data_IF_713553392053
#
_entry.id   IF_713553392053
#
_cell.length_a   1.000
_cell.length_b   1.000
_cell.length_c   1.000
_cell.angle_alpha   90.00
_cell.angle_beta   90.00
_cell.angle_gamma   90.00
#
_symmetry.space_group_name_H-M   'P 1'
#
loop_
_entity.id
_entity.type
_entity.pdbx_description
1 polymer ?
#
# COMPACT_ATOMS: atom_id res chain seq x y z
N UNK A 1 19.12 53.35 -4.36
CA UNK A 1 19.93 52.47 -3.75
C UNK A 1 19.60 50.95 -3.67
N UNK A 2 20.32 50.85 -5.01
CA UNK A 2 21.21 51.08 -6.13
C UNK A 2 22.78 50.59 -5.91
N UNK A 3 23.05 49.50 -5.93
CA UNK A 3 24.60 49.13 -6.37
C UNK A 3 25.52 48.54 -5.12
N UNK A 4 26.06 47.32 -4.71
CA UNK A 4 27.22 47.20 -4.53
C UNK A 4 27.11 45.50 -5.00
N UNK A 5 28.66 45.11 -5.82
CA UNK A 5 28.77 43.86 -6.81
C UNK A 5 29.64 42.95 -6.15
N UNK A 6 29.21 41.87 -5.93
CA UNK A 6 29.77 40.96 -7.28
C UNK A 6 31.07 40.36 -7.02
N UNK A 7 31.76 39.69 -7.06
CA UNK A 7 32.95 38.54 -7.81
C UNK A 7 33.56 37.48 -6.56
N UNK A 8 33.66 36.95 -7.49
CA UNK A 8 34.66 35.40 -7.47
C UNK A 8 34.46 34.60 -8.35
N UNK A 9 35.04 34.19 -9.39
CA UNK A 9 34.44 32.60 -9.84
C UNK A 9 35.90 32.51 -10.63
N UNK A 10 36.49 30.92 -10.57
CA UNK A 10 36.96 30.38 -11.61
C UNK A 10 38.67 31.04 -11.83
N UNK A 11 39.54 29.57 -10.88
CA UNK A 11 40.94 28.98 -11.61
C UNK A 11 41.52 27.63 -10.87
N UNK A 12 41.12 26.69 -12.09
CA UNK A 12 41.83 26.19 -12.41
C UNK A 12 42.82 24.64 -11.35
N UNK A 13 42.54 23.67 -10.96
CA UNK A 13 43.36 22.52 -11.35
C UNK A 13 44.65 22.09 -11.32
N UNK A 14 45.51 20.93 -11.47
CA UNK A 14 46.39 20.54 -10.73
C UNK A 14 47.50 20.64 -9.85
N UNK A 15 47.05 19.86 -9.18
CA UNK A 15 48.83 18.59 -9.22
C UNK A 15 48.50 17.18 -8.70
N UNK A 16 49.21 15.70 -9.43
CA UNK A 16 49.36 14.91 -9.35
C UNK A 16 50.67 14.88 -9.04
N UNK A 17 51.68 13.85 -7.78
CA UNK A 17 52.14 12.70 -8.30
C UNK A 17 52.89 12.03 -7.03
N UNK A 18 53.37 10.69 -6.91
CA UNK A 18 54.25 10.19 -6.10
C UNK A 18 53.39 8.70 -5.73
N UNK A 19 52.82 7.94 -6.65
CA UNK A 19 54.06 6.80 -7.09
C UNK A 19 54.72 5.68 -6.27
N UNK A 20 53.93 4.60 -5.96
CA UNK A 20 54.55 3.18 -6.30
C UNK A 20 53.75 2.18 -5.61
N UNK A 21 53.95 0.64 -6.15
CA UNK A 21 53.86 0.47 -7.55
C UNK A 21 53.36 -0.93 -7.87
N UNK A 22 53.21 -0.97 -9.31
CA UNK A 22 52.50 -2.19 -10.16
C UNK A 22 53.07 -3.45 -9.56
N UNK A 23 52.69 -4.65 -9.97
CA UNK A 23 53.00 -5.53 -11.51
C UNK A 23 51.58 -7.16 -11.92
N UNK A 24 51.84 -6.61 -12.98
CA UNK A 24 51.32 -7.23 -14.10
C UNK A 24 52.39 -7.72 -15.27
N UNK A 25 51.90 -9.07 -15.88
CA UNK A 25 51.63 -9.01 -17.22
C UNK A 25 50.67 -10.45 -17.85
N UNK A 26 49.33 -9.94 -18.04
CA UNK A 26 49.27 -9.73 -20.21
C UNK A 26 50.15 -10.80 -20.78
N UNK A 27 48.89 -11.51 -21.66
CA UNK A 27 49.35 -11.74 -22.61
C UNK A 27 48.18 -12.04 -23.35
N UNK A 28 48.08 -11.98 -25.36
CA UNK A 28 47.12 -12.22 -25.99
C UNK A 28 47.16 -13.06 -26.93
N UNK A 29 46.43 -13.67 -28.28
CA UNK A 29 45.94 -14.21 -28.99
C UNK A 29 45.93 -15.43 -29.08
N UNK A 30 44.82 -15.99 -30.22
CA UNK A 30 44.36 -16.56 -31.49
C UNK A 30 44.05 -18.18 -30.71
N UNK A 31 43.17 -18.85 -31.17
CA UNK A 31 42.39 -19.16 -32.40
C UNK A 31 42.97 -20.72 -32.36
N UNK A 32 41.86 -21.54 -32.51
CA UNK A 32 41.65 -22.86 -33.57
C UNK A 32 41.56 -24.27 -31.87
N UNK A 33 40.49 -25.42 -32.65
CA UNK A 33 39.77 -26.54 -32.39
C UNK A 33 40.23 -27.91 -32.08
N UNK A 34 40.34 -28.52 -31.15
CA UNK A 34 40.15 -29.91 -30.74
C UNK A 34 41.33 -30.76 -31.36
N UNK A 35 40.95 -32.07 -31.01
CA UNK A 35 40.46 -33.21 -30.07
C UNK A 35 41.14 -33.98 -29.39
N UNK A 36 40.10 -34.54 -28.59
CA UNK A 36 40.71 -36.10 -28.27
C UNK A 36 39.68 -36.65 -27.42
N UNK A 37 39.09 -38.50 -27.81
CA UNK A 37 38.01 -38.62 -26.83
C UNK A 37 38.67 -39.99 -26.21
N UNK A 38 37.92 -40.01 -24.77
CA UNK A 38 38.34 -41.44 -24.45
C UNK A 38 36.46 -41.88 -24.31
N UNK A 39 36.65 -43.45 -24.06
CA UNK A 39 35.11 -43.81 -24.33
C UNK A 39 35.35 -45.30 -23.08
N UNK A 40 33.59 -45.25 -22.78
CA UNK A 40 33.40 -46.40 -22.11
C UNK A 40 31.78 -46.90 -22.38
N UNK A 41 30.67 -47.70 -22.93
CA UNK A 41 30.07 -48.06 -23.31
C UNK A 41 30.01 -49.30 -22.68
N UNK A 42 29.06 -50.70 -22.39
CA UNK A 42 27.81 -50.17 -22.70
C UNK A 42 26.33 -51.48 -21.77
N UNK A 43 25.31 -51.43 -21.43
CA UNK A 43 24.34 -52.22 -21.40
C UNK A 43 23.07 -52.03 -22.27
N UNK A 44 22.87 -52.35 -23.21
CA UNK A 44 21.59 -52.88 -24.40
C UNK A 44 20.53 -52.81 -23.61
N UNK A 45 19.21 -53.04 -24.32
CA UNK A 45 18.13 -53.91 -25.09
C UNK A 45 17.23 -53.29 -26.58
N UNK A 46 17.85 -53.94 -27.30
CA UNK A 46 16.90 -54.04 -28.81
C UNK A 46 15.82 -54.42 -28.78
N UNK A 47 14.85 -54.01 -29.75
CA UNK A 47 14.26 -54.40 -30.77
C UNK A 47 13.63 -53.82 -31.86
N UNK A 48 14.55 -54.53 -33.12
CA UNK A 48 14.21 -53.79 -34.50
C UNK A 48 12.65 -54.03 -35.35
N UNK A 49 12.83 -52.93 -36.34
CA UNK A 49 12.12 -53.01 -37.50
C UNK A 49 12.43 -52.29 -38.58
N UNK A 50 13.30 -53.05 -39.39
CA UNK A 50 13.99 -52.17 -40.58
C UNK A 50 12.73 -52.03 -41.53
N UNK A 51 13.38 -51.63 -42.86
CA UNK A 51 12.89 -51.21 -44.37
C UNK A 51 12.12 -49.78 -43.99
N UNK A 52 12.40 -48.70 -45.08
CA UNK A 52 13.54 -49.01 -46.28
C UNK A 52 14.18 -47.71 -46.97
N UNK A 53 14.76 -47.72 -47.65
CA UNK A 53 15.64 -46.81 -48.10
C UNK A 53 14.49 -46.29 -49.53
N UNK A 54 14.05 -44.78 -49.37
CA UNK A 54 14.46 -44.38 -51.06
C UNK A 54 15.17 -42.79 -50.88
N UNK A 55 16.45 -42.71 -52.10
CA UNK A 55 16.66 -41.72 -51.88
C UNK A 55 16.72 -41.32 -52.82
N UNK A 56 16.00 -39.91 -53.06
CA UNK A 56 15.89 -38.77 -53.99
C UNK A 56 16.50 -37.50 -53.59
N UNK A 57 17.68 -36.81 -53.92
CA UNK A 57 18.39 -35.98 -53.83
C UNK A 57 17.90 -35.02 -54.43
N UNK A 58 16.97 -34.32 -54.44
CA UNK A 58 16.55 -32.36 -54.70
C UNK A 58 17.82 -31.28 -54.68
N UNK A 59 18.23 -31.19 -55.69
CA UNK A 59 19.47 -29.84 -55.80
C UNK A 59 19.46 -28.52 -54.92
N UNK A 60 19.90 -28.19 -53.93
CA UNK A 60 19.94 -26.75 -54.35
C UNK A 60 18.85 -26.24 -53.31
N UNK A 61 18.91 -25.85 -52.16
CA UNK A 61 17.92 -24.99 -51.46
C UNK A 61 18.49 -24.85 -49.48
N UNK A 62 18.80 -26.03 -49.70
CA UNK A 62 18.40 -26.22 -47.45
C UNK A 62 19.26 -25.02 -47.05
N UNK A 63 20.61 -24.80 -47.29
CA UNK A 63 21.73 -24.70 -46.54
C UNK A 63 21.13 -23.45 -45.70
N UNK A 64 20.70 -22.24 -46.31
CA UNK A 64 20.06 -21.12 -45.84
C UNK A 64 18.69 -21.33 -45.19
N UNK A 65 17.91 -22.03 -45.34
CA UNK A 65 16.41 -22.12 -44.75
C UNK A 65 17.07 -22.94 -43.33
N UNK A 66 17.80 -23.94 -43.03
CA UNK A 66 18.40 -25.29 -42.24
C UNK A 66 19.36 -23.77 -40.86
N UNK A 67 20.12 -23.16 -41.29
CA UNK A 67 20.65 -21.77 -40.04
C UNK A 67 19.37 -20.61 -39.65
N UNK A 68 18.90 -20.68 -40.71
CA UNK A 68 17.11 -19.61 -40.08
C UNK A 68 16.60 -20.44 -38.84
N UNK A 69 16.34 -21.46 -39.22
CA UNK A 69 15.66 -22.24 -38.32
C UNK A 69 16.45 -22.82 -36.89
N UNK A 70 17.87 -22.80 -37.04
CA UNK A 70 18.65 -23.18 -35.56
C UNK A 70 18.60 -22.08 -35.05
N UNK A 71 18.79 -20.75 -35.81
CA UNK A 71 19.05 -19.49 -35.33
C UNK A 71 17.66 -18.75 -34.53
N UNK A 72 16.28 -19.34 -35.23
CA UNK A 72 15.07 -19.45 -34.66
C UNK A 72 14.87 -19.92 -33.37
N UNK A 73 15.40 -20.98 -33.26
CA UNK A 73 15.09 -22.03 -32.43
C UNK A 73 15.95 -21.50 -30.94
N UNK A 74 17.01 -20.83 -31.19
CA UNK A 74 17.76 -20.60 -30.35
C UNK A 74 17.32 -18.98 -29.48
N UNK A 75 16.64 -18.19 -30.21
CA UNK A 75 16.40 -17.24 -30.52
C UNK A 75 14.37 -17.49 -29.73
N UNK A 76 14.35 -18.67 -28.90
CA UNK A 76 13.09 -18.81 -28.87
C UNK A 76 12.46 -17.73 -27.19
N UNK A 77 11.15 -17.56 -26.94
CA UNK A 77 10.78 -16.98 -25.26
C UNK A 77 10.81 -17.83 -24.69
N UNK A 78 11.76 -18.20 -23.66
CA UNK A 78 11.41 -19.06 -22.66
C UNK A 78 9.95 -18.98 -21.72
N UNK A 79 9.06 -18.18 -21.76
CA UNK A 79 8.08 -18.00 -21.31
C UNK A 79 6.68 -18.38 -21.96
N UNK A 80 6.64 -18.29 -23.76
CA UNK A 80 5.71 -18.32 -24.80
C UNK A 80 5.99 -19.58 -26.09
N UNK A 81 7.41 -19.86 -25.67
CA UNK A 81 8.15 -21.05 -27.01
C UNK A 81 8.06 -20.33 -28.15
N UNK A 82 7.72 -19.09 -28.93
CA UNK A 82 8.22 -18.34 -30.17
C UNK A 82 9.10 -17.76 -30.24
N UNK A 83 9.09 -17.47 -31.36
CA UNK A 83 10.45 -16.67 -31.30
C UNK A 83 10.59 -14.77 -30.84
N UNK A 84 11.26 -14.64 -30.10
CA UNK A 84 11.38 -13.39 -29.25
C UNK A 84 10.95 -12.46 -30.25
N UNK A 85 10.11 -11.88 -29.70
CA UNK A 85 10.20 -10.60 -29.89
C UNK A 85 9.86 -8.82 -28.40
N UNK A 86 11.16 -8.17 -29.23
CA UNK A 86 11.31 -6.59 -28.29
C UNK A 86 11.93 -7.54 -27.19
N UNK A 87 13.03 -8.38 -27.09
CA UNK A 87 13.59 -8.89 -25.75
C UNK A 87 14.19 -8.30 -24.86
N UNK A 88 14.07 -8.65 -23.84
CA UNK A 88 14.53 -8.45 -22.41
C UNK A 88 15.30 -9.17 -21.88
N UNK A 89 16.95 -9.08 -21.35
CA UNK A 89 17.09 -9.74 -20.58
C UNK A 89 17.16 -9.36 -18.65
N UNK A 90 16.84 -10.55 -18.14
CA UNK A 90 17.02 -10.45 -16.58
C UNK A 90 18.06 -10.51 -16.22
N UNK A 91 18.31 -9.60 -15.08
CA UNK A 91 19.21 -9.79 -14.00
C UNK A 91 19.34 -10.06 -12.71
N UNK A 92 20.29 -10.39 -12.32
CA UNK A 92 21.72 -11.30 -12.94
C UNK A 92 21.41 -12.60 -13.69
N UNK A 93 20.74 -12.81 -13.86
CA UNK A 93 20.84 -14.61 -14.25
C UNK A 93 20.96 -14.40 -15.99
N UNK A 94 20.89 -13.79 -16.45
CA UNK A 94 21.18 -13.54 -18.48
C UNK A 94 19.82 -13.93 -19.03
N UNK A 95 19.26 -14.89 -18.58
CA UNK A 95 18.04 -15.31 -19.36
C UNK A 95 16.76 -14.04 -19.91
N UNK A 96 16.58 -14.67 -21.50
CA UNK A 96 16.04 -13.43 -22.38
C UNK A 96 14.45 -13.95 -22.70
N UNK A 97 13.51 -12.84 -22.55
CA UNK A 97 12.20 -13.09 -22.42
C UNK A 97 11.70 -11.93 -24.22
N UNK A 98 9.81 -12.14 -23.86
CA UNK A 98 9.88 -11.54 -24.98
C UNK A 98 9.13 -10.26 -23.60
N UNK A 99 9.18 -8.64 -24.19
CA UNK A 99 8.86 -7.64 -22.90
C UNK A 99 7.63 -7.64 -22.78
N UNK A 100 6.54 -8.06 -23.50
CA UNK A 100 5.03 -8.50 -22.84
C UNK A 100 5.19 -9.36 -21.73
N UNK A 101 5.53 -10.52 -22.13
CA UNK A 101 5.71 -11.75 -21.78
C UNK A 101 6.48 -11.83 -20.26
N UNK A 102 7.43 -11.00 -20.14
CA UNK A 102 8.47 -10.37 -18.53
C UNK A 102 7.62 -9.65 -17.99
N UNK A 103 6.73 -8.58 -18.77
CA UNK A 103 6.37 -7.43 -18.18
C UNK A 103 5.07 -8.54 -17.25
N UNK A 104 3.84 -8.97 -17.80
CA UNK A 104 2.85 -9.79 -17.72
C UNK A 104 3.20 -11.00 -16.10
N UNK A 105 4.69 -11.27 -16.45
CA UNK A 105 4.85 -12.27 -15.28
C UNK A 105 5.34 -11.37 -13.79
N UNK A 106 5.79 -9.76 -14.34
CA UNK A 106 5.78 -8.60 -13.06
C UNK A 106 4.82 -8.58 -12.29
N UNK A 107 3.77 -8.31 -13.69
CA UNK A 107 1.93 -7.83 -12.84
C UNK A 107 1.33 -9.25 -12.43
N UNK A 108 1.85 -9.83 -12.79
CA UNK A 108 0.99 -10.88 -11.91
C UNK A 108 1.54 -11.65 -10.74
N UNK A 109 2.55 -10.88 -10.24
CA UNK A 109 3.10 -10.95 -8.72
C UNK A 109 4.83 -11.75 -9.07
N UNK A 110 4.98 -11.74 -10.04
CA UNK A 110 6.64 -12.83 -9.98
C UNK A 110 7.65 -11.58 -10.00
N UNK A 111 8.29 -12.59 -8.47
CA UNK A 111 9.48 -11.32 -7.96
C UNK A 111 10.67 -12.17 -8.55
N UNK A 112 10.68 -13.14 -9.32
CA UNK A 112 12.02 -13.56 -9.71
C UNK A 112 11.86 -13.91 -11.17
N UNK A 113 13.27 -14.55 -12.01
CA UNK A 113 13.46 -15.05 -12.89
C UNK A 113 12.19 -16.08 -13.42
N UNK A 114 11.30 -16.03 -14.63
CA UNK A 114 10.43 -17.29 -14.57
C UNK A 114 11.21 -18.18 -15.39
N UNK A 115 12.25 -18.52 -15.80
CA UNK A 115 13.06 -19.62 -16.12
C UNK A 115 13.67 -20.67 -15.38
N UNK A 116 14.49 -19.86 -14.39
CA UNK A 116 15.14 -20.40 -13.47
C UNK A 116 14.67 -20.29 -12.22
N UNK A 117 13.64 -18.98 -11.72
CA UNK A 117 13.61 -18.57 -10.14
C UNK A 117 14.51 -18.14 -9.33
N UNK A 118 15.72 -18.19 -9.58
CA UNK A 118 16.49 -16.84 -9.15
C UNK A 118 15.90 -15.45 -8.75
N UNK A 119 16.73 -15.33 -7.78
CA UNK A 119 16.45 -13.61 -7.21
C UNK A 119 16.98 -12.79 -8.52
N UNK A 120 15.92 -12.08 -8.74
CA UNK A 120 16.18 -10.98 -10.00
C UNK A 120 16.06 -9.35 -10.02
N UNK A 121 16.32 -8.51 -10.27
CA UNK A 121 16.43 -7.38 -9.86
C UNK A 121 15.69 -6.43 -11.09
N UNK A 122 16.22 -6.80 -12.27
CA UNK A 122 15.76 -6.09 -13.40
C UNK A 122 15.20 -6.86 -14.41
N UNK A 123 14.59 -6.54 -15.48
CA UNK A 123 14.88 -6.62 -17.04
C UNK A 123 15.03 -5.65 -17.99
N UNK A 124 16.15 -5.51 -18.62
CA UNK A 124 16.52 -4.75 -19.69
C UNK A 124 16.49 -5.13 -21.25
N UNK A 125 15.76 -4.07 -21.89
CA UNK A 125 15.61 -4.19 -23.33
C UNK A 125 17.20 -4.46 -23.89
N UNK A 126 17.68 -5.67 -24.68
CA UNK A 126 18.62 -5.89 -24.97
C UNK A 126 18.31 -5.68 -26.81
N UNK A 127 19.15 -4.82 -27.21
CA UNK A 127 19.33 -4.02 -28.45
C UNK A 127 20.65 -5.10 -29.04
N UNK A 128 21.14 -6.24 -28.63
CA UNK A 128 22.23 -6.67 -29.61
C UNK A 128 21.29 -7.90 -30.34
N UNK A 129 20.47 -8.59 -29.37
CA UNK A 129 19.60 -9.78 -29.78
C UNK A 129 18.46 -9.22 -30.69
N UNK A 130 17.98 -7.62 -30.63
CA UNK A 130 17.03 -7.05 -31.50
C UNK A 130 17.40 -6.81 -32.76
N UNK A 131 19.13 -6.72 -33.07
CA UNK A 131 19.58 -6.60 -34.49
C UNK A 131 19.11 -8.05 -35.10
N UNK A 132 20.04 -8.77 -33.99
CA UNK A 132 19.89 -10.47 -34.77
C UNK A 132 18.70 -11.28 -35.23
N UNK A 133 17.18 -10.65 -34.07
CA UNK A 133 15.75 -10.87 -34.82
C UNK A 133 15.94 -10.18 -36.07
N UNK A 134 16.28 -8.91 -36.06
CA UNK A 134 15.82 -7.84 -37.16
C UNK A 134 16.94 -8.33 -38.59
N UNK A 135 18.32 -8.78 -38.27
CA UNK A 135 18.48 -9.70 -39.38
C UNK A 135 17.80 -11.11 -40.00
N UNK A 136 17.83 -11.79 -39.13
CA UNK A 136 16.98 -13.29 -38.95
C UNK A 136 15.35 -12.96 -39.66
N UNK A 137 14.50 -11.46 -39.74
CA UNK A 137 13.56 -11.99 -40.36
C UNK A 137 13.49 -11.24 -41.90
N UNK A 138 14.74 -10.10 -41.86
CA UNK A 138 15.08 -9.73 -43.34
C UNK A 138 15.31 -11.29 -44.46
N UNK A 139 15.38 -12.14 -43.84
CA UNK A 139 16.54 -13.27 -44.29
C UNK A 139 15.36 -14.65 -44.44
N UNK A 140 14.46 -14.34 -43.27
CA UNK A 140 13.57 -15.57 -43.27
C UNK A 140 11.91 -14.93 -42.91
N UNK A 141 11.39 -13.73 -43.72
CA UNK A 141 10.05 -13.42 -43.20
C UNK A 141 8.88 -13.96 -42.79
N UNK A 142 9.02 -15.56 -43.30
CA UNK A 142 7.81 -16.58 -42.93
C UNK A 142 7.90 -16.50 -41.56
N UNK A 143 8.81 -16.38 -40.85
CA UNK A 143 9.34 -16.77 -39.35
C UNK A 143 8.40 -15.83 -38.23
N UNK A 144 8.29 -14.54 -39.10
CA UNK A 144 7.90 -13.41 -38.13
C UNK A 144 6.25 -13.58 -37.43
N UNK A 145 6.16 -13.25 -35.78
CA UNK A 145 4.86 -13.56 -35.35
C UNK A 145 3.45 -12.81 -36.00
N UNK A 146 2.38 -13.62 -36.44
CA UNK A 146 1.58 -12.66 -36.63
C UNK A 146 1.30 -11.27 -36.06
N UNK A 147 0.37 -10.70 -37.23
CA UNK A 147 0.24 -9.14 -37.09
C UNK A 147 -0.37 -9.14 -35.35
N UNK A 148 -1.29 -9.74 -35.26
CA UNK A 148 -2.34 -9.95 -33.57
C UNK A 148 -1.40 -10.03 -32.83
N UNK A 149 -0.54 -10.79 -32.88
CA UNK A 149 0.09 -11.57 -31.69
C UNK A 149 1.08 -10.27 -31.35
N UNK A 150 1.69 -9.40 -32.40
CA UNK A 150 2.56 -8.49 -32.32
C UNK A 150 1.90 -7.03 -31.87
N UNK A 151 0.44 -6.72 -32.26
CA UNK A 151 0.45 -5.86 -31.83
C UNK A 151 -0.48 -5.96 -30.13
N UNK A 152 -0.82 -7.19 -29.81
CA UNK A 152 -0.69 -7.77 -28.10
C UNK A 152 -0.17 -7.13 -27.54
N UNK A 153 1.23 -7.88 -28.21
CA UNK A 153 2.37 -7.51 -27.23
C UNK A 153 2.76 -6.06 -27.39
N UNK A 154 2.40 -5.32 -27.84
CA UNK A 154 2.85 -3.93 -28.06
C UNK A 154 1.48 -2.68 -27.31
N UNK A 155 0.63 -3.53 -26.84
CA UNK A 155 -0.20 -2.78 -25.67
C UNK A 155 0.45 -3.29 -24.38
N UNK A 156 1.02 -4.52 -24.46
CA UNK A 156 1.63 -4.77 -22.88
C UNK A 156 2.54 -4.06 -22.83
N UNK A 157 4.00 -4.08 -23.63
CA UNK A 157 4.72 -3.86 -23.26
C UNK A 157 5.57 -2.16 -24.44
N UNK A 158 5.80 -1.38 -24.23
CA UNK A 158 6.32 -0.81 -25.02
C UNK A 158 8.17 -0.51 -25.00
N UNK A 159 8.94 -1.18 -26.15
CA UNK A 159 10.00 -0.81 -26.38
C UNK A 159 11.07 0.10 -25.65
N UNK A 160 11.59 -0.08 -25.04
CA UNK A 160 13.01 0.52 -24.26
C UNK A 160 13.05 0.77 -22.72
N UNK A 161 11.90 0.13 -22.70
CA UNK A 161 11.59 0.18 -20.78
C UNK A 161 12.01 -0.68 -20.35
N UNK A 162 12.51 -0.28 -19.15
CA UNK A 162 13.48 -1.44 -18.31
C UNK A 162 12.63 -1.91 -16.91
N UNK A 163 12.39 -3.16 -16.63
CA UNK A 163 11.66 -3.39 -15.74
C UNK A 163 12.34 -3.46 -14.67
N UNK A 164 11.46 -3.64 -13.51
CA UNK A 164 11.94 -4.12 -11.72
C UNK A 164 11.38 -5.16 -11.67
N UNK A 165 11.73 -5.87 -11.32
CA UNK A 165 11.15 -6.99 -9.81
C UNK A 165 10.62 -6.74 -8.81
N UNK A 166 9.62 -6.71 -8.21
CA UNK A 166 9.40 -6.24 -6.60
C UNK A 166 10.11 -7.33 -5.79
N UNK A 167 10.81 -6.93 -4.75
CA UNK A 167 11.55 -7.68 -3.39
C UNK A 167 10.37 -8.66 -3.05
N UNK A 168 10.79 -9.74 -3.06
CA UNK A 168 10.16 -10.82 -2.08
C UNK A 168 9.43 -10.40 -0.90
N UNK A 169 8.12 -10.69 -0.62
CA UNK A 169 7.83 -10.46 0.51
C UNK A 169 8.33 -11.43 1.02
N UNK A 170 9.38 -10.78 2.35
CA UNK A 170 9.80 -11.82 3.23
C UNK A 170 8.43 -12.50 4.36
N UNK A 171 9.16 -13.69 3.94
CA UNK A 171 8.14 -14.96 4.87
C UNK A 171 8.00 -15.02 5.96
N UNK A 172 6.49 -14.69 6.19
CA UNK A 172 6.78 -14.12 7.76
C UNK A 172 7.38 -15.20 8.77
N UNK A 173 8.21 -14.98 9.79
CA UNK A 173 8.79 -15.80 10.35
C UNK A 173 7.96 -16.78 10.63
N UNK A 174 8.25 -18.48 10.91
CA UNK A 174 7.33 -19.15 11.50
C UNK A 174 7.19 -18.95 12.69
N UNK A 175 6.09 -19.20 13.29
CA UNK A 175 5.44 -18.46 14.17
C UNK A 175 6.17 -19.24 15.40
N UNK A 176 6.36 -18.76 16.21
CA UNK A 176 7.39 -19.89 17.51
C UNK A 176 6.14 -20.59 18.21
N UNK A 177 5.82 -22.09 17.91
CA UNK A 177 5.02 -22.67 18.44
C UNK A 177 5.39 -23.15 19.84
N UNK A 178 6.17 -22.35 20.80
CA UNK A 178 6.39 -22.68 21.84
C UNK A 178 6.47 -21.28 23.25
N UNK A 179 5.80 -20.58 22.55
CA UNK A 179 5.55 -19.20 23.26
C UNK A 179 4.51 -19.39 24.41
N UNK A 180 4.90 -20.08 25.31
CA UNK A 180 3.60 -19.74 26.63
C UNK A 180 3.53 -18.35 26.47
N UNK A 181 2.29 -17.80 26.43
CA UNK A 181 1.33 -16.67 26.10
C UNK A 181 0.94 -16.50 27.68
N UNK A 182 1.52 -16.68 29.48
CA UNK A 182 1.15 -16.58 30.26
C UNK A 182 2.11 -15.29 31.08
N UNK A 183 3.50 -15.39 30.43
CA UNK A 183 4.68 -14.97 31.00
C UNK A 183 5.00 -13.39 29.79
N UNK A 184 5.44 -12.47 30.61
CA UNK A 184 5.74 -11.24 29.47
C UNK A 184 7.11 -11.57 29.61
N UNK A 185 7.34 -11.32 28.15
CA UNK A 185 8.75 -11.56 27.51
C UNK A 185 9.59 -10.16 27.54
N UNK A 186 11.01 -10.46 27.90
CA UNK A 186 11.58 -9.30 27.37
C UNK A 186 11.62 -8.64 26.29
N UNK A 187 11.51 -7.12 26.89
CA UNK A 187 11.54 -5.90 25.52
C UNK A 187 13.23 -5.80 24.88
N UNK A 188 13.31 -4.80 23.79
CA UNK A 188 14.56 -5.37 23.42
C UNK A 188 15.65 -4.40 23.76
N UNK A 189 15.52 -3.69 25.05
CA UNK A 189 16.44 -3.44 25.72
C UNK A 189 16.65 -4.02 27.88
N UNK A 190 15.93 -5.48 27.52
CA UNK A 190 16.33 -5.85 28.69
C UNK A 190 17.03 -6.67 28.55
N UNK A 191 18.10 -7.13 26.76
CA UNK A 191 19.26 -8.02 26.78
C UNK A 191 20.02 -7.04 27.76
N UNK A 192 21.44 -7.67 28.24
CA UNK A 192 22.45 -6.86 28.80
C UNK A 192 23.51 -6.86 27.94
N UNK A 193 23.29 -7.19 26.75
CA UNK A 193 23.89 -7.44 25.20
C UNK A 193 23.40 -6.49 23.99
N UNK A 194 22.28 -5.57 24.08
CA UNK A 194 21.50 -5.22 23.80
C UNK A 194 22.18 -4.01 22.27
N UNK A 195 21.81 -4.14 21.41
CA UNK A 195 22.68 -3.04 20.14
C UNK A 195 22.21 -1.65 20.33
N UNK A 196 21.26 -1.40 21.31
CA UNK A 196 20.60 0.43 21.11
C UNK A 196 21.28 0.61 22.25
N UNK A 197 22.22 0.72 22.81
CA UNK A 197 23.00 1.62 23.84
C UNK A 197 22.36 2.24 24.65
N UNK A 198 21.52 1.56 25.14
CA UNK A 198 20.66 1.60 26.20
C UNK A 198 19.95 0.62 26.80
N UNK A 199 19.80 0.21 28.16
CA UNK A 199 19.14 -0.74 28.72
C UNK A 199 18.36 -0.59 30.31
N UNK A 200 17.62 -1.51 30.01
CA UNK A 200 16.45 -1.50 31.20
C UNK A 200 16.63 -1.29 32.43
N UNK A 201 16.30 -0.12 33.44
CA UNK A 201 17.25 -0.06 34.85
C UNK A 201 16.35 -1.50 35.58
N UNK A 202 15.22 -1.94 35.28
CA UNK A 202 14.64 -3.00 35.91
C UNK A 202 14.42 -4.15 34.81
N UNK A 203 14.81 -5.21 33.74
CA UNK A 203 14.86 -5.76 33.15
C UNK A 203 13.72 -6.96 33.04
N UNK A 204 13.14 -6.94 32.57
CA UNK A 204 11.96 -8.28 32.43
C UNK A 204 12.82 -9.63 32.56
N UNK A 205 12.81 -10.04 33.38
CA UNK A 205 13.08 -11.97 33.11
C UNK A 205 12.60 -12.38 32.12
N UNK A 206 14.11 -13.43 31.63
CA UNK A 206 13.07 -14.60 30.45
C UNK A 206 12.38 -15.33 30.57
N UNK A 207 11.11 -15.82 30.64
CA UNK A 207 10.80 -16.92 31.16
C UNK A 207 11.16 -18.33 30.23
N UNK A 208 12.16 -18.22 29.55
CA UNK A 208 13.19 -19.37 29.09
C UNK A 208 14.15 -19.74 30.25
N UNK A 209 14.56 -18.89 30.57
CA UNK A 209 15.99 -18.78 31.54
C UNK A 209 15.53 -18.77 33.03
N UNK A 210 14.51 -18.28 33.43
CA UNK A 210 14.27 -17.88 34.54
C UNK A 210 12.90 -17.58 34.65
N UNK A 211 11.86 -19.54 34.84
CA UNK A 211 10.52 -19.50 35.18
C UNK A 211 10.20 -18.90 36.64
N UNK A 212 11.06 -19.09 38.06
CA UNK A 212 10.55 -18.29 39.00
C UNK A 212 9.66 -17.74 39.22
N UNK A 213 10.96 -16.29 38.74
CA UNK A 213 10.87 -14.96 38.84
C UNK A 213 10.08 -14.29 37.34
N UNK A 214 10.14 -15.20 36.24
CA UNK A 214 8.82 -14.76 35.23
C UNK A 214 7.08 -13.61 35.50
N UNK A 215 7.35 -12.95 34.94
CA UNK A 215 6.19 -12.11 34.96
C UNK A 215 4.97 -12.11 34.61
N UNK A 216 4.45 -12.81 35.34
CA UNK A 216 2.92 -13.07 34.84
C UNK A 216 1.74 -11.88 34.05
N UNK A 217 1.36 -12.50 33.01
CA UNK A 217 0.61 -11.28 32.40
C UNK A 217 -0.13 -10.47 33.16
N UNK A 218 -1.43 -11.78 34.03
CA UNK A 218 -2.73 -11.17 34.52
C UNK A 218 -1.98 -10.38 36.11
N UNK A 219 -0.31 -10.00 36.16
CA UNK A 219 0.03 -9.07 37.09
C UNK A 219 -0.42 -7.72 36.71
N UNK A 220 -0.41 -7.86 35.29
CA UNK A 220 -0.59 -6.26 34.52
C UNK A 220 0.87 -5.54 33.92
N UNK A 221 0.85 -4.64 33.70
CA UNK A 221 2.41 -4.54 32.86
C UNK A 221 3.72 -4.36 33.97
N UNK A 222 5.09 -4.98 33.89
CA UNK A 222 6.26 -4.41 34.33
C UNK A 222 6.45 -3.76 34.39
N UNK A 223 7.31 -3.14 35.36
CA UNK A 223 7.44 -2.08 36.38
C UNK A 223 8.55 -1.31 34.79
N UNK A 224 8.15 0.17 34.87
CA UNK A 224 8.80 0.71 33.69
C UNK A 224 8.56 0.39 32.47
N UNK A 225 7.63 -1.07 32.02
CA UNK A 225 7.48 -0.98 30.65
C UNK A 225 5.88 -1.13 30.34
N UNK A 226 5.48 -1.25 29.32
CA UNK A 226 4.01 -0.79 28.71
C UNK A 226 4.24 -2.46 27.00
N UNK A 227 3.25 -2.07 26.61
CA UNK A 227 3.00 -2.92 25.47
C UNK A 227 3.22 -1.77 24.20
N UNK A 228 3.68 -2.36 23.24
CA UNK A 228 3.39 -1.03 22.27
C UNK A 228 2.38 -1.35 21.02
N UNK A 229 1.80 -0.15 20.71
CA UNK A 229 0.31 -0.18 20.31
C UNK A 229 0.41 -0.07 18.66
N UNK A 230 1.40 -1.07 18.27
CA UNK A 230 1.25 -1.56 16.71
C UNK A 230 2.32 -3.01 16.91
N UNK A 231 3.01 -3.09 17.62
CA UNK A 231 3.84 -4.98 17.58
C UNK A 231 3.43 -5.59 19.12
N UNK A 232 2.56 -4.89 19.25
CA UNK A 232 2.45 -5.64 21.02
C UNK A 232 3.45 -6.35 21.63
N UNK A 233 4.68 -6.12 21.50
CA UNK A 233 5.63 -6.14 22.17
C UNK A 233 6.10 -5.39 23.35
N UNK A 234 6.20 -5.99 24.38
CA UNK A 234 6.72 -5.04 25.59
C UNK A 234 7.84 -3.88 25.42
N UNK A 235 7.61 -2.32 25.32
CA UNK A 235 8.84 -1.66 25.17
C UNK A 235 9.13 -0.84 26.85
N UNK A 236 10.14 -0.37 26.82
CA UNK A 236 10.70 0.34 27.39
C UNK A 236 10.10 1.83 27.89
N UNK A 237 9.43 2.21 28.63
CA UNK A 237 8.90 3.75 28.50
C UNK A 237 10.18 5.06 28.52
N UNK A 238 11.06 4.41 29.09
CA UNK A 238 12.02 5.57 29.12
C UNK A 238 13.47 5.55 28.39
N UNK A 239 13.18 4.42 27.02
CA UNK A 239 13.99 3.95 26.17
C UNK A 239 14.33 5.59 25.28
N UNK A 240 15.04 5.99 24.66
CA UNK A 240 15.24 6.80 23.20
C UNK A 240 14.63 6.56 22.30
N UNK A 241 14.47 5.55 21.87
CA UNK A 241 13.54 5.12 20.71
C UNK A 241 11.73 5.45 21.30
N UNK A 242 11.64 5.03 22.41
CA UNK A 242 10.08 4.85 22.61
C UNK A 242 9.64 6.52 22.18
N UNK A 243 8.21 6.36 21.26
CA UNK A 243 7.28 7.47 21.36
C UNK A 243 5.99 7.59 21.40
N UNK A 244 5.72 8.72 22.21
CA UNK A 244 4.15 8.63 22.60
C UNK A 244 3.20 9.43 21.97
N UNK A 245 1.79 8.70 21.44
CA UNK A 245 0.84 9.90 20.73
C UNK A 245 0.22 10.97 21.76
N UNK A 246 0.34 12.22 21.33
CA UNK A 246 0.11 13.06 22.43
C UNK A 246 -1.94 12.98 22.32
N UNK A 247 -2.29 12.32 21.29
CA UNK A 247 -3.99 12.22 21.29
C UNK A 247 -4.60 10.88 21.80
N UNK A 248 -4.27 9.87 21.39
CA UNK A 248 -4.88 8.62 22.15
C UNK A 248 -3.73 7.71 23.65
N UNK A 249 -2.70 9.18 23.95
CA UNK A 249 -1.90 8.90 24.79
C UNK A 249 -0.82 6.99 24.70
N UNK A 250 -1.10 6.71 23.82
CA UNK A 250 -0.59 4.78 23.71
C UNK A 250 1.05 5.08 23.05
N UNK A 251 1.24 4.25 23.51
CA UNK A 251 3.30 3.97 23.37
C UNK A 251 3.76 3.12 22.35
N UNK A 252 4.73 3.47 21.29
CA UNK A 252 5.58 2.94 20.51
C UNK A 252 6.82 2.82 20.51
N UNK A 253 7.17 1.90 20.40
CA UNK A 253 8.62 1.39 21.16
C UNK A 253 9.97 1.88 19.58
N UNK A 254 9.37 2.63 18.87
CA UNK A 254 11.06 2.87 17.41
C UNK A 254 11.57 1.65 16.81
N UNK A 255 11.30 0.63 17.31
CA UNK A 255 12.29 -0.90 16.83
C UNK A 255 11.89 -1.87 15.88
N UNK A 256 10.26 -2.21 16.47
CA UNK A 256 9.83 -3.72 15.61
C UNK A 256 9.43 -3.53 14.42
N UNK A 257 8.97 -2.59 14.10
CA UNK A 257 8.80 -2.22 12.88
C UNK A 257 8.92 -0.87 12.74
N UNK A 258 10.00 -0.18 12.16
CA UNK A 258 10.18 1.30 12.59
C UNK A 258 9.33 2.47 11.45
N UNK A 259 8.78 1.88 10.54
CA UNK A 259 7.67 2.36 10.14
C UNK A 259 6.55 3.05 9.97
N UNK A 260 5.83 2.13 11.42
CA UNK A 260 4.82 2.05 11.98
C UNK A 260 4.85 1.82 13.43
N UNK A 261 5.81 1.32 14.14
CA UNK A 261 6.10 1.19 15.86
C UNK A 261 6.75 3.04 16.21
N UNK A 262 6.13 4.17 15.68
CA UNK A 262 6.30 5.73 15.94
C UNK A 262 5.02 6.50 16.14
N UNK A 263 4.93 7.06 17.15
CA UNK A 263 4.24 8.77 16.84
C UNK A 263 5.06 9.10 16.06
N UNK A 264 4.65 10.03 15.22
CA UNK A 264 5.25 11.23 14.45
C UNK A 264 5.14 12.62 14.90
N UNK A 265 5.46 13.91 14.33
CA UNK A 265 5.19 14.72 14.16
C UNK A 265 3.86 15.07 13.44
N UNK A 266 2.75 16.00 13.64
CA UNK A 266 1.64 16.00 12.83
C UNK A 266 1.62 15.69 11.64
N UNK A 267 2.47 16.57 10.56
CA UNK A 267 2.65 17.39 9.70
C UNK A 267 3.33 16.07 8.94
N UNK A 268 4.19 15.35 9.71
CA UNK A 268 5.04 14.23 8.96
C UNK A 268 4.49 12.71 8.98
N UNK A 269 3.29 12.37 9.71
CA UNK A 269 2.68 11.30 9.80
C UNK A 269 1.88 10.60 8.52
N UNK A 270 2.06 9.47 8.52
CA UNK A 270 1.14 8.84 7.76
C UNK A 270 0.28 8.29 8.41
N UNK A 271 -1.54 8.28 8.12
CA UNK A 271 -2.44 7.17 8.54
C UNK A 271 -2.60 6.28 8.30
N UNK A 272 -3.36 5.50 9.33
CA UNK A 272 -3.33 4.05 8.92
C UNK A 272 -3.99 3.24 7.84
N UNK A 273 -3.50 2.28 7.22
CA UNK A 273 -4.57 1.90 6.25
C UNK A 273 -3.71 2.43 5.10
N UNK A 274 -4.40 4.17 4.99
CA UNK A 274 -3.61 4.83 3.63
C UNK A 274 -2.55 4.74 2.92
N UNK A 275 -1.45 4.18 2.14
CA UNK A 275 -0.13 4.34 1.79
C UNK A 275 -0.65 4.65 0.31
N UNK A 276 -1.61 3.88 -0.61
CA UNK A 276 -1.78 4.60 -2.11
C UNK A 276 -3.58 4.89 -2.24
N UNK A 277 -3.70 4.87 -3.36
CA UNK A 277 -5.02 4.73 -3.98
C UNK A 277 -5.95 3.91 -3.97
N UNK A 278 -5.26 2.84 -3.94
CA UNK A 278 -5.80 1.06 -3.78
C UNK A 278 -6.50 1.02 -2.27
N UNK A 279 -5.63 1.69 -1.46
CA UNK A 279 -5.92 1.43 0.37
C UNK A 279 -7.59 2.34 0.20
N UNK A 280 -7.58 3.70 -0.71
CA UNK A 280 -8.48 4.73 -0.61
C UNK A 280 -10.23 3.93 -1.51
N UNK A 281 -9.49 3.09 -2.42
CA UNK A 281 -10.95 2.42 -2.97
C UNK A 281 -11.48 1.49 -2.36
N UNK A 282 -10.57 1.18 -1.41
CA UNK A 282 -11.28 -0.30 -0.69
C UNK A 282 -11.86 -0.15 0.73
N UNK A 283 -11.39 1.39 1.05
CA UNK A 283 -11.75 1.85 2.43
C UNK A 283 -13.73 1.76 2.57
N UNK A 284 -14.20 1.38 3.53
CA UNK A 284 -15.64 1.31 3.35
C UNK A 284 -15.84 3.18 3.98
N UNK A 285 -15.27 3.27 5.06
CA UNK A 285 -14.95 4.74 5.82
C UNK A 285 -15.00 5.34 4.87
N UNK A 286 -13.92 5.79 3.09
CA UNK A 286 -13.84 6.67 3.05
C UNK A 286 -15.52 6.76 2.05
N UNK A 287 -16.48 6.05 1.99
CA UNK A 287 -17.61 5.82 1.26
C UNK A 287 -18.43 6.63 2.14
N UNK A 288 -18.33 6.05 3.60
CA UNK A 288 -19.39 6.30 4.56
C UNK A 288 -18.89 8.42 4.62
N UNK A 289 -17.94 9.03 4.37
CA UNK A 289 -17.66 10.10 4.45
C UNK A 289 -18.66 10.82 3.50
N UNK A 290 -18.87 9.94 2.35
CA UNK A 290 -20.19 10.69 1.48
C UNK A 290 -21.55 9.85 1.29
N UNK A 291 -21.40 9.67 2.53
CA UNK A 291 -23.39 9.04 3.01
C UNK A 291 -23.36 7.46 1.83
N UNK A 292 -22.42 7.19 1.81
CA UNK A 292 -22.04 5.56 0.60
C UNK A 292 -22.39 6.16 -0.88
N UNK A 293 -22.79 7.42 -1.38
CA UNK A 293 -22.50 8.07 -2.31
C UNK A 293 -20.96 7.58 -3.51
N UNK A 294 -21.38 6.66 -3.73
CA UNK A 294 -20.33 6.06 -4.83
C UNK A 294 -19.44 6.89 -5.71
N UNK A 295 -20.78 7.96 -6.90
CA UNK A 295 -20.23 8.64 -7.59
C UNK A 295 -19.77 9.84 -7.25
N UNK A 296 -19.89 10.42 -5.90
CA UNK A 296 -19.27 12.27 -5.78
C UNK A 296 -18.19 11.03 -4.75
N UNK A 297 -17.51 9.80 -4.67
CA UNK A 297 -16.33 9.24 -4.63
C UNK A 297 -15.26 8.94 -5.53
N UNK A 298 -16.20 7.99 -6.74
CA UNK A 298 -15.55 8.14 -7.49
C UNK A 298 -14.87 9.64 -8.50
N UNK A 299 -15.50 10.50 -8.37
CA UNK A 299 -15.19 11.98 -8.83
C UNK A 299 -14.21 12.16 -8.53
N UNK A 300 -13.90 12.09 -6.67
CA UNK A 300 -12.85 12.83 -5.73
C UNK A 300 -11.84 12.08 -6.43
N UNK A 301 -12.14 10.61 -6.24
CA UNK A 301 -10.64 9.38 -6.63
C UNK A 301 -10.21 9.71 -7.66
N UNK A 302 -10.89 10.28 -8.73
CA UNK A 302 -10.37 10.19 -10.68
C UNK A 302 -9.68 11.60 -10.13
N UNK A 303 -10.24 12.72 -9.09
CA UNK A 303 -9.50 14.14 -9.00
C UNK A 303 -7.62 13.25 -8.52
N UNK A 304 -8.07 12.74 -7.41
CA UNK A 304 -7.17 12.53 -6.72
C UNK A 304 -5.58 11.74 -7.82
N UNK A 305 -6.40 10.68 -8.74
CA UNK A 305 -5.89 10.14 -9.84
C UNK A 305 -4.96 11.22 -10.72
N UNK A 306 -5.58 12.12 -11.04
CA UNK A 306 -5.40 13.12 -12.22
C UNK A 306 -4.17 14.17 -11.57
N UNK A 307 -4.29 14.24 -10.44
CA UNK A 307 -3.61 15.59 -10.02
C UNK A 307 -2.32 15.39 -8.93
N UNK A 308 -2.29 13.55 -9.30
CA UNK A 308 -0.84 12.59 -8.67
C UNK A 308 -0.54 12.92 -7.44
N UNK A 309 -1.96 13.26 -6.85
CA UNK A 309 -2.02 13.32 -4.96
C UNK A 309 -2.34 11.63 -4.11
N UNK A 310 -1.41 11.87 -3.24
CA UNK A 310 -1.29 10.77 -2.00
C UNK A 310 -2.41 11.07 -0.72
N UNK A 311 -2.54 9.66 -0.47
CA UNK A 311 -3.50 9.90 1.01
C UNK A 311 -2.62 10.91 2.04
N UNK A 312 -1.20 10.85 1.98
CA UNK A 312 -0.23 11.33 2.92
C UNK A 312 0.07 12.93 2.31
N UNK A 313 -0.06 13.58 1.16
CA UNK A 313 -0.70 14.87 0.42
C UNK A 313 -1.69 15.69 1.19
N UNK A 314 -2.75 14.20 1.17
CA UNK A 314 -4.54 14.89 1.73
C UNK A 314 -4.12 15.19 3.37
N UNK A 315 -3.69 14.25 3.81
CA UNK A 315 -3.89 14.55 4.98
C UNK A 315 -2.91 15.74 5.43
N UNK A 316 -1.67 15.81 5.45
CA UNK A 316 -0.62 17.05 5.42
C UNK A 316 -1.56 18.44 5.14
N UNK A 317 -2.53 18.38 3.99
CA UNK A 317 -3.26 19.33 3.68
C UNK A 317 -4.58 19.77 4.32
N UNK A 318 -5.40 18.93 4.89
CA UNK A 318 -5.77 18.55 6.29
C UNK A 318 -5.48 19.39 7.18
N UNK A 319 -4.40 18.38 8.02
CA UNK A 319 -3.40 19.37 9.09
C UNK A 319 -3.32 20.88 8.86
N UNK A 320 -2.28 21.06 7.82
CA UNK A 320 -2.22 22.45 7.34
C UNK A 320 -3.84 22.97 8.08
N UNK A 321 -5.18 22.89 7.45
CA UNK A 321 -5.95 23.54 7.63
C UNK A 321 -6.71 23.48 8.79
N UNK A 322 -6.30 22.80 9.72
CA UNK A 322 -7.15 23.09 10.86
C UNK A 322 -6.34 23.30 11.82
N UNK A 323 -4.84 23.28 11.62
CA UNK A 323 -3.77 24.44 12.04
C UNK A 323 -4.11 25.50 12.31
N UNK A 324 -4.58 26.28 10.85
CA UNK A 324 -5.21 27.24 10.61
C UNK A 324 -6.50 28.24 11.43
N UNK A 325 -6.86 27.12 11.81
CA UNK A 325 -8.59 27.35 12.66
C UNK A 325 -8.03 27.76 13.95
N UNK A 326 -8.80 28.73 14.41
CA UNK A 326 -8.47 28.99 16.07
C UNK A 326 -8.61 28.03 17.33
N UNK A 327 -9.45 26.74 16.94
CA UNK A 327 -9.57 25.90 18.03
C UNK A 327 -8.18 24.62 17.60
N UNK A 328 -7.94 25.07 16.87
CA UNK A 328 -6.92 23.63 16.00
C UNK A 328 -7.60 22.29 16.23
N UNK A 329 -7.21 21.13 16.82
CA UNK A 329 -7.62 20.16 17.40
C UNK A 329 -8.20 20.06 18.46
N UNK A 330 -8.85 20.69 19.44
CA UNK A 330 -9.59 21.02 20.71
C UNK A 330 -10.94 20.20 19.89
N UNK A 331 -11.70 20.32 18.99
CA UNK A 331 -12.73 20.14 18.76
C UNK A 331 -13.40 18.34 18.46
N UNK A 332 -12.06 18.06 17.62
CA UNK A 332 -11.94 16.61 17.76
C UNK A 332 -11.73 15.73 18.46
N UNK A 333 -10.76 16.69 19.44
CA UNK A 333 -10.45 16.17 20.99
C UNK A 333 -11.74 15.95 21.89
N UNK A 334 -12.70 16.94 21.77
CA UNK A 334 -14.56 17.11 22.42
C UNK A 334 -15.19 16.52 21.69
N UNK A 335 -15.15 15.83 20.81
CA UNK A 335 -16.07 14.89 19.92
C UNK A 335 -15.46 13.29 20.58
N UNK A 336 -14.67 13.30 21.23
CA UNK A 336 -14.06 11.67 21.68
C UNK A 336 -13.51 10.84 20.74
N UNK A 337 -13.07 11.52 19.72
CA UNK A 337 -12.57 10.80 18.13
C UNK A 337 -11.12 9.97 18.47
N UNK A 338 -10.70 10.24 19.88
CA UNK A 338 -9.63 9.29 19.86
C UNK A 338 -9.40 8.48 21.15
N UNK A 339 -9.77 6.92 20.89
CA UNK A 339 -9.69 6.10 21.58
C UNK A 339 -8.51 6.38 22.86
N UNK A 340 -9.02 6.37 24.02
CA UNK A 340 -7.93 6.93 24.92
C UNK A 340 -7.17 5.36 25.24
N UNK A 341 -5.75 4.62 25.59
CA UNK A 341 -5.74 3.71 26.09
C UNK A 341 -5.19 3.91 27.69
N UNK A 342 -6.30 3.17 28.05
CA UNK A 342 -6.32 3.41 29.99
C UNK A 342 -4.73 3.03 30.46
N UNK A 343 -3.54 2.86 29.59
CA UNK A 343 -2.23 2.54 30.23
C UNK A 343 -1.28 3.68 30.29
N UNK A 344 -2.05 5.13 29.96
CA UNK A 344 -1.23 6.25 30.46
C UNK A 344 -1.05 6.50 31.88
N UNK A 345 0.35 6.60 32.26
CA UNK A 345 0.50 7.54 33.55
C UNK A 345 0.35 8.54 33.34
N UNK A 346 -0.24 9.40 34.29
CA UNK A 346 -0.78 10.63 34.53
C UNK A 346 0.18 11.51 33.77
N UNK A 347 0.38 12.67 32.45
CA UNK A 347 0.81 13.43 32.17
C UNK A 347 0.39 14.55 32.17
N UNK A 348 0.68 16.03 32.73
CA UNK A 348 -0.28 17.32 32.28
C UNK A 348 -1.23 17.59 30.98
N UNK A 349 -1.89 17.71 31.36
CA UNK A 349 -3.35 17.80 29.91
C UNK A 349 -3.13 19.37 29.47
N UNK A 350 -1.51 19.85 29.59
CA UNK A 350 -1.63 21.66 29.08
C UNK A 350 -0.96 21.65 27.89
N UNK A 351 -0.05 20.52 27.92
CA UNK A 351 0.83 20.47 26.64
C UNK A 351 0.08 20.34 24.98
N UNK A 352 0.32 21.51 24.21
CA UNK A 352 0.25 20.99 22.48
C UNK A 352 0.64 20.10 22.13
N UNK A 353 -1.07 19.17 21.25
CA UNK A 353 -0.13 18.13 20.92
C UNK A 353 0.90 18.68 19.44
N UNK A 354 1.99 17.16 19.68
CA UNK A 354 3.19 17.93 18.59
C UNK A 354 3.55 16.44 17.84
N UNK A 355 3.08 15.23 18.65
CA UNK A 355 2.98 13.88 17.84
C UNK A 355 1.76 12.87 17.88
N UNK A 356 1.70 12.04 16.97
CA UNK A 356 0.52 11.34 16.82
C UNK A 356 1.02 9.81 16.32
N UNK A 357 0.32 9.08 16.60
CA UNK A 357 0.24 8.04 15.97
C UNK A 357 -0.61 7.38 14.74
N UNK A 358 -0.27 6.42 13.47
CA UNK A 358 -0.92 6.62 12.51
C UNK A 358 -2.60 6.12 12.68
N UNK A 359 -2.97 5.72 13.65
CA UNK A 359 -4.25 5.56 13.90
C UNK A 359 -5.04 6.79 14.03
N UNK A 360 -4.77 7.23 15.10
CA UNK A 360 -5.00 8.68 15.50
C UNK A 360 -5.20 9.68 13.96
N UNK A 361 -3.70 9.54 13.37
CA UNK A 361 -3.72 10.09 11.88
C UNK A 361 -4.77 10.03 10.95
N UNK A 362 -5.10 8.46 10.84
CA UNK A 362 -6.31 7.93 10.26
C UNK A 362 -7.67 8.79 10.56
N UNK A 363 -7.94 8.59 11.91
CA UNK A 363 -9.21 9.69 12.63
C UNK A 363 -9.21 10.94 11.22
N UNK A 364 -8.41 11.52 12.01
CA UNK A 364 -8.05 13.03 11.34
C UNK A 364 -8.21 13.19 9.93
N UNK A 365 -7.33 11.89 9.14
CA UNK A 365 -7.63 11.91 7.68
C UNK A 365 -9.00 11.74 7.09
N UNK A 366 -10.31 10.50 7.54
CA UNK A 366 -11.08 10.69 7.56
C UNK A 366 -12.34 11.92 8.19
N UNK A 367 -12.27 12.08 9.00
CA UNK A 367 -12.92 12.93 9.58
C UNK A 367 -13.19 14.17 8.90
N UNK A 368 -11.66 14.92 8.21
CA UNK A 368 -11.33 15.78 7.29
C UNK A 368 -11.43 15.49 5.74
N UNK A 369 -11.74 14.58 5.51
CA UNK A 369 -11.55 13.78 3.87
C UNK A 369 -12.80 14.73 2.95
N UNK A 370 -14.00 14.85 3.26
CA UNK A 370 -15.31 15.73 3.00
C UNK A 370 -15.10 17.30 3.01
N UNK A 371 -14.32 17.57 3.50
CA UNK A 371 -14.30 19.18 4.03
C UNK A 371 -12.92 19.69 3.15
N UNK A 372 -12.06 18.82 2.80
CA UNK A 372 -10.86 18.89 1.90
C UNK A 372 -11.39 18.91 0.94
N UNK A 373 -12.64 18.04 0.22
CA UNK A 373 -13.10 17.58 -0.96
C UNK A 373 -13.85 18.84 -1.17
N UNK A 374 -14.55 18.82 -0.20
CA UNK A 374 -15.53 20.70 -0.64
C UNK A 374 -14.45 21.76 -0.70
N UNK A 375 -13.30 21.94 -0.36
CA UNK A 375 -12.28 22.91 -0.67
C UNK A 375 -11.49 22.96 -1.59
N UNK A 376 -11.54 22.07 -1.86
CA UNK A 376 -10.56 21.32 -3.75
C UNK A 376 -11.27 21.76 -4.99
N UNK A 377 -12.86 20.83 -4.50
CA UNK A 377 -13.80 21.39 -5.85
C UNK A 377 -13.88 22.82 -6.43
N UNK A 378 -13.79 23.77 -4.95
CA UNK A 378 -14.00 25.33 -5.29
C UNK A 378 -12.62 26.34 -5.76
N UNK A 379 -11.73 25.09 -5.97
CA UNK A 379 -10.10 25.49 -6.59
C UNK A 379 -10.40 25.51 -8.00
N UNK A 380 -11.73 24.84 -8.78
CA UNK A 380 -12.24 25.08 -9.92
C UNK A 380 -11.17 24.32 -10.91
N UNK A 381 -10.45 23.54 -10.51
CA UNK A 381 -9.71 22.25 -11.17
C UNK A 381 -10.58 20.62 -11.91
N UNK A 382 -11.23 20.59 -11.67
CA UNK A 382 -12.52 19.70 -12.04
C UNK A 382 -13.10 19.94 -13.42
N UNK A 383 -13.19 19.18 -14.07
CA UNK A 383 -14.21 18.52 -15.06
C UNK A 383 -15.46 19.47 -15.49
N UNK A 384 -15.08 20.07 -16.62
CA UNK A 384 -16.58 21.07 -16.63
C UNK A 384 -17.90 20.09 -16.45
N UNK A 385 -17.79 18.85 -17.57
CA UNK A 385 -18.85 17.95 -16.82
C UNK A 385 -19.84 17.67 -15.56
N UNK A 386 -18.29 17.74 -14.61
CA UNK A 386 -18.57 17.44 -13.03
C UNK A 386 -19.08 18.51 -12.22
N UNK A 387 -18.73 20.24 -13.09
CA UNK A 387 -19.00 21.56 -12.09
C UNK A 387 -19.97 21.81 -12.82
N UNK A 388 -20.76 21.03 -14.11
CA UNK A 388 -22.56 21.53 -14.02
C UNK A 388 -23.07 20.72 -13.91
N UNK A 389 -22.98 19.65 -12.71
CA UNK A 389 -24.22 18.92 -12.51
C UNK A 389 -24.97 20.18 -11.53
N UNK A 390 -26.33 19.85 -11.52
CA UNK A 390 -27.40 20.94 -10.73
C UNK A 390 -27.32 20.28 -9.54
N UNK A 391 -27.05 21.60 -8.48
CA UNK A 391 -27.25 20.60 -6.64
C UNK A 391 -28.55 20.39 -6.41
N UNK A 392 -28.19 19.05 -5.68
CA UNK A 392 -29.57 18.47 -5.38
C UNK A 392 -30.31 19.15 -4.76
N UNK A 393 -31.98 19.39 -4.54
CA UNK A 393 -32.48 20.06 -3.06
C UNK A 393 -32.01 19.53 -1.65
N UNK A 394 -32.05 18.44 -1.53
CA UNK A 394 -31.75 17.87 -0.33
C UNK A 394 -29.90 17.54 0.13
N UNK A 395 -29.32 18.23 -1.01
CA UNK A 395 -27.74 18.48 -0.74
C UNK A 395 -27.03 16.82 -0.39
N UNK A 396 -26.26 17.45 0.85
CA UNK A 396 -25.95 16.50 1.35
C UNK A 396 -26.31 14.99 2.25
N UNK A 397 -27.71 15.64 2.68
CA UNK A 397 -28.91 14.80 3.36
C UNK A 397 -29.80 14.14 2.39
N UNK A 398 -29.75 13.99 1.46
CA UNK A 398 -30.88 13.65 0.58
C UNK A 398 -30.45 12.13 0.63
N UNK A 399 -31.79 11.40 0.85
CA UNK A 399 -31.72 10.07 0.77
C UNK A 399 -32.26 9.13 -0.02
N UNK A 400 -32.01 9.73 -1.50
CA UNK A 400 -31.59 9.08 -2.73
C UNK A 400 -30.47 9.27 -3.88
N UNK A 401 -29.18 9.52 -2.71
CA UNK A 401 -28.02 9.83 -3.37
C UNK A 401 -26.95 8.57 -3.43
N UNK A 402 -28.17 7.43 -2.44
CA UNK A 402 -26.92 6.29 -3.25
C UNK A 402 -27.81 5.12 -4.78
N UNK A 403 -28.91 6.09 -5.03
CA UNK A 403 -29.21 5.74 -6.64
C UNK A 403 -28.53 6.15 -7.17
N UNK A 404 -28.42 5.14 -8.11
CA UNK A 404 -27.36 6.12 -9.53
C UNK A 404 -27.21 6.86 -10.42
N UNK A 405 -28.89 6.86 -10.96
CA UNK A 405 -28.80 7.77 -11.87
C UNK A 405 -29.38 8.85 -11.19
N UNK A 406 -29.81 9.08 -9.95
CA UNK A 406 -30.31 10.08 -8.89
C UNK A 406 -29.12 10.87 -8.89
N UNK A 407 -27.75 10.33 -8.10
CA UNK A 407 -26.72 10.47 -7.64
C UNK A 407 -25.76 11.37 -8.96
N UNK A 408 -25.57 10.06 -10.01
CA UNK A 408 -24.97 10.92 -11.27
C UNK A 408 -25.56 12.63 -11.89
N UNK A 409 -27.01 12.15 -12.38
CA UNK A 409 -27.69 13.71 -12.13
C UNK A 409 -27.56 15.13 -11.18
N UNK A 410 -27.95 15.09 -10.06
CA UNK A 410 -27.62 15.91 -9.10
C UNK A 410 -26.36 15.87 -8.08
N UNK A 411 -25.27 17.23 -8.12
CA UNK A 411 -24.62 17.31 -7.32
C UNK A 411 -24.59 17.15 -5.56
N UNK A 412 -23.95 16.00 -4.86
CA UNK A 412 -24.37 16.62 -3.46
C UNK A 412 -23.50 16.64 -1.98
N UNK A 413 -22.21 17.34 -2.47
CA UNK A 413 -21.21 17.88 -1.79
C UNK A 413 -21.95 18.89 -1.06
N UNK A 414 -22.41 20.07 -2.01
CA UNK A 414 -22.84 21.28 -1.72
C UNK A 414 -24.07 21.23 -1.11
N UNK A 415 -24.60 21.39 -0.08
CA UNK A 415 -26.32 21.91 0.66
C UNK A 415 -25.86 23.20 0.91
N UNK A 416 -27.27 24.30 0.31
CA UNK A 416 -28.29 25.16 0.63
C UNK A 416 -28.57 25.19 2.34
N UNK A 417 -28.05 25.88 3.29
CA UNK A 417 -28.49 25.75 4.70
C UNK A 417 -29.90 26.02 4.04
N UNK A 418 -30.91 24.62 5.25
CA UNK A 418 -32.44 25.07 4.81
C UNK A 418 -32.75 26.10 5.72
N UNK A 419 -33.16 27.01 4.91
CA UNK A 419 -33.61 28.60 5.52
C UNK A 419 -34.76 28.12 5.77
N UNK A 420 -35.41 27.59 6.74
CA UNK A 420 -36.75 27.25 7.38
C UNK A 420 -37.68 28.57 6.85
N UNK A 421 -38.27 28.59 5.88
CA UNK A 421 -39.18 29.46 5.47
C UNK A 421 -40.28 29.55 6.48
N UNK A 422 -40.36 30.65 7.37
CA UNK A 422 -41.18 30.97 8.14
C UNK A 422 -42.35 31.44 7.46
N UNK A 423 -43.13 30.47 6.54
CA UNK A 423 -44.45 30.74 5.85
C UNK A 423 -45.47 30.98 6.90
N UNK A 424 -45.78 32.50 7.55
CA UNK A 424 -46.92 33.00 7.60
C UNK A 424 -47.96 33.08 7.45
N UNK A 425 -48.79 32.08 7.93
CA UNK A 425 -50.18 31.53 7.64
C UNK A 425 -51.00 31.43 8.82
N UNK A 426 -51.97 32.42 8.84
CA UNK A 426 -52.92 32.96 10.05
C UNK A 426 -54.06 32.16 10.57
N UNK A 427 -54.08 31.96 11.61
CA UNK A 427 -54.80 31.22 12.79
C UNK A 427 -56.48 31.33 12.63
N UNK A 428 -57.09 30.26 12.06
CA UNK A 428 -58.66 30.42 12.55
C UNK A 428 -58.82 28.84 13.18
N UNK A 429 -59.69 28.87 14.31
CA UNK A 429 -60.02 27.61 15.33
C UNK A 429 -60.85 26.60 14.26
N UNK A 430 -60.64 25.10 15.00
CA UNK A 430 -61.61 24.19 13.80
C UNK A 430 -63.19 24.24 14.64
N UNK A 431 -64.40 24.12 13.94
CA UNK A 431 -65.16 23.47 14.54
C UNK A 431 -65.70 22.10 15.18
N UNK A 432 -65.60 21.86 16.49
CA UNK A 432 -66.08 20.64 16.67
C UNK A 432 -68.28 20.64 16.30
N UNK A 433 -68.77 19.48 15.62
CA UNK A 433 -69.86 19.28 15.44
C UNK A 433 -69.99 17.82 15.99
N UNK A 434 -71.00 18.15 17.11
CA UNK A 434 -71.57 16.74 17.81
C UNK A 434 -72.80 15.70 17.34
N UNK A 435 -72.30 14.65 17.05
CA UNK A 435 -73.12 13.54 17.36
C UNK A 435 -73.41 13.13 18.53
N UNK A 436 -74.86 12.43 18.63
CA UNK A 436 -75.07 11.73 19.92
C UNK A 436 -75.91 10.79 19.89
N UNK A 437 -75.67 9.45 20.62
CA UNK A 437 -76.70 8.52 20.65
C UNK A 437 -76.08 7.27 21.98
N UNK A 438 -76.50 7.51 23.25
CA UNK A 438 -76.67 6.34 24.19
C UNK A 438 -76.52 4.64 23.56
N UNK A 439 -75.34 4.47 24.84
CA UNK A 439 -75.52 3.00 25.80
C UNK A 439 -75.85 1.76 25.24
N UNK A 440 -74.87 0.52 25.16
CA UNK A 440 -75.36 -0.64 25.85
C UNK A 440 -73.95 -0.75 26.61
N UNK A 441 -72.86 -1.90 27.11
CA UNK A 441 -74.05 -1.87 28.38
C UNK A 441 -73.70 -3.99 28.59
N UNK A 442 -73.43 -4.26 30.04
CA UNK A 442 -72.77 -5.79 30.34
C UNK A 442 -71.37 -5.82 29.59
N UNK A 443 -70.41 -6.83 30.65
CA UNK A 443 -70.26 -7.19 32.14
C UNK A 443 -68.78 -7.68 32.47
N UNK A 444 -68.73 -7.30 33.51
CA UNK A 444 -67.80 -8.45 34.19
C UNK A 444 -66.22 -8.90 33.56
N UNK A 445 -65.63 -8.89 34.30
CA UNK A 445 -63.98 -9.65 35.31
C UNK A 445 -63.11 -10.00 34.91
N UNK A 446 -62.08 -10.23 35.34
CA UNK A 446 -61.99 -10.62 37.06
C UNK A 446 -60.23 -10.03 37.37
N UNK A 447 -60.08 -10.37 38.84
CA UNK A 447 -58.84 -9.73 39.33
C UNK A 447 -57.62 -10.36 39.22
N UNK A 448 -56.51 -9.59 40.02
CA UNK A 448 -55.49 -9.21 40.49
C UNK A 448 -54.26 -8.22 40.29
N UNK A 449 -54.27 -7.59 41.53
CA UNK A 449 -53.34 -7.86 42.75
C UNK A 449 -51.82 -8.20 42.15
N UNK A 450 -50.57 -8.13 42.78
CA UNK A 450 -50.17 -6.42 43.88
C UNK A 450 -48.95 -6.71 43.99
N UNK A 451 -48.50 -5.43 43.76
CA UNK A 451 -47.57 -4.77 44.89
C UNK A 451 -45.99 -5.58 44.38
N UNK A 452 -45.03 -3.81 44.43
CA UNK A 452 -43.42 -4.25 44.66
C UNK A 452 -42.89 -2.57 44.88
N UNK A 453 -43.44 -2.15 46.08
CA UNK A 453 -42.18 -1.92 46.94
C UNK A 453 -40.74 -1.37 46.66
N UNK A 454 -41.16 0.18 47.08
CA UNK A 454 -39.31 1.17 47.24
C UNK A 454 -39.02 0.85 48.79
N UNK A 455 -37.80 0.53 48.48
CA UNK A 455 -36.70 0.88 49.78
C UNK A 455 -35.63 2.01 49.85
N UNK A 456 -35.36 2.50 50.80
CA UNK A 456 -34.24 4.02 50.87
C UNK A 456 -33.20 3.70 51.26
N UNK A 457 -32.19 5.10 51.21
CA UNK A 457 -30.83 4.67 51.60
C UNK A 457 -30.85 5.37 52.92
N UNK A 458 -30.02 4.92 53.96
CA UNK A 458 -29.75 5.89 55.16
C UNK A 458 -28.78 6.08 55.25
N UNK A 459 -28.63 7.58 56.11
CA UNK A 459 -27.02 7.73 56.35
C UNK A 459 -26.82 7.31 57.67
N UNK A 460 -25.13 7.06 57.97
CA UNK A 460 -24.86 6.94 58.97
C UNK A 460 -23.13 6.53 58.53
#
# INVERSE_FOLDING_TARGET
>A
MAELESKADSHLQETQDATLTRNSPALSLKRSASPTCEDQDPRKRFKDSEESMDNQCTEQGGSKSQLADEIAQELECGCCSELLYKPVMVSPCQHIFCGSCCLLWIRNGGTNCPACRASSTTAAPSRPLQLVIDVLLRNAPHKARSVREREQADEIYKSGTIMRFPSPREVSPEPNVNISTEYARPCPHCSPNNVYGWSCPIPIPDPTVDLEHAWHIDDGFPTGHVQCGNCETFLALRAPSTTKCDFCKTYFCGIGVPSRCSAAPISLQQPHGFTDISDLIQSSDVYECFNSNTIEVEIMLDYITTQGLSPRHIYRDIVKHILEQPRQFQPLIEMDLFTISHVAAESDSSATPHTICRSCACEIFIWGLKDWWIRERRKGFLEESVMNRKDCPEGSGCVMQTEFDHAREFNHIEGKPVESEISSACSTPPKETTETITEVGITEGDRTSSTASESAPVCG
#
